data_IF_171799952510
#
_entry.id   IF_171799952510
#
_cell.length_a   1.000
_cell.length_b   1.000
_cell.length_c   1.000
_cell.angle_alpha   90.00
_cell.angle_beta   90.00
_cell.angle_gamma   90.00
#
_symmetry.space_group_name_H-M   'P 1'
#
loop_
_entity.id
_entity.type
_entity.pdbx_description
1 polymer ?
#
# COMPACT_ATOMS: atom_id res chain seq x y z
N UNK A 1 36.53 -67.65 -28.57
CA UNK A 1 34.65 -67.70 -27.91
C UNK A 1 33.94 -66.26 -28.06
N UNK A 2 33.44 -66.20 -28.99
CA UNK A 2 32.81 -64.45 -29.57
C UNK A 2 31.50 -64.22 -28.59
N UNK A 3 31.14 -63.31 -28.38
CA UNK A 3 30.88 -61.88 -28.39
C UNK A 3 29.03 -62.30 -27.96
N UNK A 4 28.66 -61.84 -27.28
CA UNK A 4 27.24 -61.97 -26.50
C UNK A 4 26.24 -61.16 -25.39
N UNK A 5 26.86 -59.71 -25.42
CA UNK A 5 26.32 -59.33 -23.94
C UNK A 5 26.25 -57.73 -23.98
N UNK A 6 26.78 -57.21 -24.80
CA UNK A 6 26.52 -55.48 -25.15
C UNK A 6 25.45 -55.07 -26.12
N UNK A 7 23.85 -55.87 -26.61
CA UNK A 7 22.98 -55.63 -27.26
C UNK A 7 21.25 -55.15 -26.33
N UNK A 8 21.50 -55.30 -24.74
CA UNK A 8 20.12 -55.40 -24.15
C UNK A 8 20.42 -53.97 -23.85
N UNK A 9 21.16 -53.48 -23.68
CA UNK A 9 21.09 -52.07 -22.87
C UNK A 9 20.82 -50.52 -23.57
N UNK A 10 21.10 -51.07 -25.60
CA UNK A 10 20.97 -49.75 -26.08
C UNK A 10 19.58 -49.51 -26.48
N UNK A 11 18.81 -51.10 -26.08
CA UNK A 11 17.24 -50.71 -26.84
C UNK A 11 16.59 -50.03 -25.89
N UNK A 12 16.54 -50.00 -24.57
CA UNK A 12 15.46 -49.62 -23.43
C UNK A 12 16.25 -48.06 -23.63
N UNK A 13 17.27 -47.54 -24.00
CA UNK A 13 17.78 -45.93 -23.48
C UNK A 13 16.94 -45.52 -25.09
N UNK A 14 16.75 -46.22 -26.03
CA UNK A 14 16.38 -45.60 -27.39
C UNK A 14 14.55 -45.27 -27.23
N UNK A 15 14.09 -46.54 -26.66
CA UNK A 15 12.38 -46.02 -26.09
C UNK A 15 12.28 -45.38 -25.33
N UNK A 16 13.22 -45.14 -24.40
CA UNK A 16 13.24 -44.24 -23.12
C UNK A 16 13.52 -42.23 -23.65
N UNK A 17 14.04 -42.36 -24.50
CA UNK A 17 14.50 -40.94 -25.01
C UNK A 17 13.30 -40.48 -26.27
N UNK A 18 12.93 -41.43 -26.79
CA UNK A 18 11.83 -41.39 -27.87
C UNK A 18 10.28 -40.97 -26.64
N UNK A 19 10.07 -42.11 -25.70
CA UNK A 19 9.15 -41.25 -25.16
C UNK A 19 8.94 -40.29 -24.44
N UNK A 20 10.67 -39.41 -23.87
CA UNK A 20 10.75 -37.90 -23.38
C UNK A 20 10.85 -36.99 -24.92
N UNK A 21 10.61 -37.48 -26.16
CA UNK A 21 10.75 -36.91 -27.04
C UNK A 21 9.22 -36.43 -27.24
N UNK A 22 8.52 -37.56 -27.19
CA UNK A 22 6.77 -37.50 -27.43
C UNK A 22 6.34 -36.63 -26.58
N UNK A 23 6.40 -36.73 -25.25
CA UNK A 23 5.90 -35.94 -23.92
C UNK A 23 6.26 -34.43 -24.04
N UNK A 24 7.50 -34.09 -24.49
CA UNK A 24 8.11 -33.26 -24.79
C UNK A 24 7.12 -31.82 -26.08
N UNK A 25 7.16 -32.37 -27.06
CA UNK A 25 6.04 -32.31 -28.32
C UNK A 25 4.74 -32.03 -27.69
N UNK A 26 4.33 -33.24 -27.02
CA UNK A 26 3.15 -32.81 -26.11
C UNK A 26 2.64 -31.73 -25.56
N UNK A 27 3.98 -31.55 -24.59
CA UNK A 27 3.80 -29.94 -23.74
C UNK A 27 3.49 -28.81 -24.90
N UNK A 28 4.54 -28.64 -25.21
CA UNK A 28 4.44 -27.61 -26.65
C UNK A 28 3.22 -27.68 -27.28
N UNK A 29 2.06 -28.45 -27.56
CA UNK A 29 0.92 -28.52 -27.90
C UNK A 29 -0.23 -27.68 -27.01
N UNK A 30 -0.10 -27.80 -25.96
CA UNK A 30 -0.87 -27.83 -24.51
C UNK A 30 -0.83 -26.30 -24.73
N UNK A 31 0.63 -25.73 -24.70
CA UNK A 31 0.84 -24.29 -24.34
C UNK A 31 0.06 -23.29 -25.64
N UNK A 32 0.19 -24.10 -26.90
CA UNK A 32 -0.69 -23.38 -28.13
C UNK A 32 -1.93 -22.70 -27.64
N UNK A 33 -2.24 -23.79 -27.67
CA UNK A 33 -3.87 -23.24 -27.04
C UNK A 33 -4.49 -22.82 -25.78
N UNK A 34 -3.51 -22.64 -24.91
CA UNK A 34 -3.87 -21.83 -23.85
C UNK A 34 -3.46 -19.87 -24.44
N UNK A 35 -2.66 -20.06 -25.03
CA UNK A 35 -2.31 -18.22 -25.47
C UNK A 35 -3.67 -17.74 -26.73
N UNK A 36 -4.01 -18.98 -27.23
CA UNK A 36 -5.11 -18.32 -28.09
C UNK A 36 -6.36 -17.96 -27.58
N UNK A 37 -6.56 -18.61 -26.40
CA UNK A 37 -7.51 -18.30 -25.46
C UNK A 37 -7.62 -16.73 -24.85
N UNK A 38 -6.14 -16.31 -24.21
CA UNK A 38 -6.44 -15.22 -23.65
C UNK A 38 -5.90 -14.09 -24.69
N UNK A 39 -5.74 -13.96 -25.74
CA UNK A 39 -5.97 -13.05 -27.18
C UNK A 39 -7.13 -13.17 -27.20
N UNK A 40 -7.92 -13.53 -27.13
CA UNK A 40 -9.49 -13.61 -27.89
C UNK A 40 -10.50 -13.11 -26.62
N UNK A 41 -10.16 -13.27 -24.77
CA UNK A 41 -10.77 -12.57 -24.00
C UNK A 41 -10.19 -11.35 -23.90
N UNK A 42 -8.56 -10.84 -24.25
CA UNK A 42 -8.22 -9.35 -24.40
C UNK A 42 -8.99 -8.77 -25.19
N UNK A 43 -9.41 -9.32 -26.44
CA UNK A 43 -10.26 -8.21 -27.64
C UNK A 43 -11.51 -8.06 -27.30
N UNK A 44 -12.58 -9.01 -27.06
CA UNK A 44 -13.49 -8.65 -26.31
C UNK A 44 -13.68 -8.13 -25.24
N UNK A 45 -13.40 -7.64 -24.54
CA UNK A 45 -13.02 -6.79 -23.23
C UNK A 45 -12.30 -5.14 -23.46
N UNK A 46 -11.77 -5.02 -24.95
CA UNK A 46 -11.35 -3.90 -26.18
C UNK A 46 -12.84 -3.74 -26.36
N UNK A 47 -13.18 -4.41 -27.30
CA UNK A 47 -14.61 -3.98 -27.81
C UNK A 47 -16.13 -3.40 -27.16
N UNK A 48 -16.47 -3.74 -25.56
CA UNK A 48 -16.65 -4.07 -24.60
C UNK A 48 -16.93 -2.61 -24.52
N UNK A 49 -15.57 -2.17 -24.40
CA UNK A 49 -15.16 -0.42 -23.37
C UNK A 49 -15.06 0.87 -24.74
N UNK A 50 -15.65 0.34 -25.39
CA UNK A 50 -15.60 1.68 -26.31
C UNK A 50 -17.47 2.49 -27.24
N UNK A 51 -18.07 1.19 -26.45
CA UNK A 51 -19.93 2.09 -26.89
C UNK A 51 -20.24 2.25 -25.29
N UNK A 52 -20.41 3.42 -25.12
CA UNK A 52 -21.08 4.27 -24.45
C UNK A 52 -20.41 5.51 -24.23
N UNK A 53 -20.81 6.55 -25.10
CA UNK A 53 -20.49 7.91 -25.00
C UNK A 53 -21.39 8.66 -26.08
N UNK A 54 -23.08 8.08 -26.05
CA UNK A 54 -23.99 8.88 -27.20
C UNK A 54 -24.75 9.84 -25.98
N UNK A 55 -24.20 10.85 -25.76
CA UNK A 55 -25.21 11.69 -24.98
C UNK A 55 -26.11 12.76 -26.22
N UNK A 56 -27.30 12.46 -26.34
CA UNK A 56 -28.09 12.88 -27.24
C UNK A 56 -28.89 13.91 -26.57
N UNK A 57 -28.01 15.17 -26.91
CA UNK A 57 -29.06 16.32 -26.46
C UNK A 57 -30.77 16.63 -27.08
N UNK A 58 -31.82 16.20 -26.17
CA UNK A 58 -32.67 16.60 -26.46
C UNK A 58 -33.53 17.92 -26.96
N UNK A 59 -33.38 19.10 -27.48
CA UNK A 59 -33.51 20.28 -27.59
C UNK A 59 -35.63 20.34 -27.17
N UNK A 60 -35.78 20.99 -26.30
CA UNK A 60 -37.72 20.63 -25.97
C UNK A 60 -37.84 22.29 -26.55
N UNK A 61 -38.58 22.62 -26.92
CA UNK A 61 -39.35 24.28 -27.59
C UNK A 61 -40.69 24.12 -27.02
N UNK A 62 -41.55 25.22 -26.93
CA UNK A 62 -42.55 25.36 -26.69
C UNK A 62 -42.42 25.97 -25.47
N UNK A 63 -43.29 27.19 -24.86
CA UNK A 63 -43.67 28.89 -25.50
C UNK A 63 -44.30 29.67 -24.28
N UNK A 64 -44.12 30.93 -25.15
CA UNK A 64 -44.50 32.27 -24.91
C UNK A 64 -45.39 32.21 -23.08
N UNK A 65 -45.13 33.41 -22.44
CA UNK A 65 -44.84 34.85 -22.07
C UNK A 65 -45.20 35.12 -20.79
N UNK A 66 -45.20 36.24 -20.16
CA UNK A 66 -44.11 37.67 -20.54
C UNK A 66 -43.96 37.77 -18.57
N UNK A 67 -42.44 39.06 -18.52
CA UNK A 67 -42.62 40.04 -18.10
C UNK A 67 -42.36 39.97 -16.21
N UNK A 68 -40.58 39.64 -16.11
CA UNK A 68 -40.17 40.48 -15.39
C UNK A 68 -38.45 41.44 -15.40
N UNK A 69 -38.56 42.48 -15.39
CA UNK A 69 -37.58 43.29 -16.36
C UNK A 69 -36.33 43.81 -14.95
N UNK A 70 -35.09 43.17 -15.27
CA UNK A 70 -33.64 43.66 -13.87
C UNK A 70 -32.83 43.51 -14.77
N UNK A 71 -32.46 44.91 -15.83
CA UNK A 71 -31.21 45.22 -16.23
C UNK A 71 -29.49 44.01 -16.15
N UNK A 72 -29.57 44.15 -17.53
CA UNK A 72 -28.65 43.31 -18.24
C UNK A 72 -26.81 44.78 -17.79
N UNK A 73 -26.38 44.14 -17.03
CA UNK A 73 -24.94 44.55 -17.15
C UNK A 73 -24.20 43.77 -18.27
N UNK A 74 -23.54 44.69 -19.23
CA UNK A 74 -22.96 44.36 -20.99
C UNK A 74 -21.33 43.77 -19.87
N UNK A 75 -21.08 42.50 -20.18
CA UNK A 75 -20.18 41.88 -19.69
C UNK A 75 -19.27 41.87 -21.31
N UNK A 76 -17.78 42.25 -21.88
CA UNK A 76 -17.15 41.95 -23.40
C UNK A 76 -17.35 40.57 -23.43
N UNK A 77 -17.23 40.37 -24.81
CA UNK A 77 -16.71 38.65 -24.72
C UNK A 77 -15.02 38.87 -25.07
N UNK A 78 -14.51 37.69 -25.17
CA UNK A 78 -12.96 37.05 -24.24
C UNK A 78 -12.38 37.26 -23.02
N UNK A 79 -12.72 35.82 -22.83
CA UNK A 79 -11.63 35.50 -22.02
C UNK A 79 -11.57 33.72 -22.44
N UNK A 80 -10.43 33.36 -23.00
CA UNK A 80 -10.45 31.85 -23.40
C UNK A 80 -10.90 31.60 -22.32
N UNK A 81 -11.31 30.03 -22.77
CA UNK A 81 -12.04 28.81 -21.69
C UNK A 81 -10.68 28.17 -21.61
N UNK A 82 -9.43 28.39 -20.68
CA UNK A 82 -8.53 27.76 -19.94
C UNK A 82 -9.10 26.19 -19.72
N UNK A 83 -8.78 25.58 -20.09
CA UNK A 83 -8.56 23.87 -19.37
C UNK A 83 -8.96 23.59 -18.10
N UNK A 84 -9.77 23.71 -17.19
CA UNK A 84 -10.13 23.56 -15.80
C UNK A 84 -9.44 22.23 -16.46
N UNK A 85 -8.27 21.67 -15.24
CA UNK A 85 -8.71 20.29 -14.51
C UNK A 85 -8.92 20.00 -13.49
N UNK A 86 -10.15 18.89 -13.92
CA UNK A 86 -11.10 18.50 -12.98
C UNK A 86 -10.07 18.11 -11.65
N UNK A 87 -10.42 18.68 -10.28
CA UNK A 87 -9.74 18.14 -9.20
C UNK A 87 -9.74 16.41 -8.99
N UNK A 88 -9.20 15.81 -9.51
CA UNK A 88 -8.70 14.56 -8.87
C UNK A 88 -8.06 14.50 -7.43
N UNK A 89 -9.22 14.72 -6.84
CA UNK A 89 -9.31 14.69 -5.30
C UNK A 89 -8.59 13.66 -4.65
N UNK A 90 -8.29 12.45 -5.41
CA UNK A 90 -7.65 11.24 -4.84
C UNK A 90 -6.11 11.51 -4.50
N UNK A 91 -6.05 11.04 -2.79
CA UNK A 91 -4.21 10.86 -3.07
C UNK A 91 -3.12 9.81 -3.80
N UNK A 92 -2.48 10.88 -4.46
CA UNK A 92 -1.20 9.90 -4.50
C UNK A 92 -0.63 9.64 -4.53
N UNK A 93 0.05 7.94 -5.18
CA UNK A 93 1.29 7.60 -3.98
C UNK A 93 2.72 8.29 -4.17
N UNK A 94 3.10 8.85 -2.72
CA UNK A 94 4.47 9.08 -2.88
C UNK A 94 5.64 7.99 -3.04
N UNK A 95 5.70 6.72 -2.29
CA UNK A 95 6.72 6.31 -2.47
C UNK A 95 5.96 4.74 -2.24
N UNK A 96 7.11 3.94 -2.25
CA UNK A 96 6.40 2.63 -2.20
C UNK A 96 7.41 1.58 -1.56
N UNK A 97 7.41 1.07 -0.49
CA UNK A 97 8.26 0.03 0.04
C UNK A 97 7.86 -1.47 0.60
N UNK A 98 8.05 -2.56 -0.43
CA UNK A 98 7.29 -3.51 -0.10
C UNK A 98 5.98 -3.70 -0.22
N UNK A 99 5.22 -3.97 0.99
CA UNK A 99 3.80 -4.13 1.12
C UNK A 99 3.72 -2.54 1.98
N UNK A 100 4.28 -1.47 1.86
CA UNK A 100 4.22 -0.36 2.73
C UNK A 100 3.82 0.80 1.45
N UNK A 101 3.06 1.34 1.53
CA UNK A 101 2.79 2.59 0.42
C UNK A 101 2.14 4.04 0.80
N UNK A 102 2.92 4.91 0.80
CA UNK A 102 2.82 6.09 1.35
C UNK A 102 2.48 6.74 0.21
N UNK A 103 0.99 7.96 0.85
CA UNK A 103 0.20 8.82 -0.31
C UNK A 103 0.57 9.78 -0.23
N UNK A 104 0.30 10.94 -0.68
CA UNK A 104 0.36 12.27 -0.74
C UNK A 104 -0.19 12.91 0.76
N UNK A 105 -1.39 12.52 1.31
CA UNK A 105 -1.96 12.88 2.51
C UNK A 105 -1.23 12.33 4.18
N UNK A 106 -0.24 11.22 3.71
CA UNK A 106 0.75 11.31 4.86
C UNK A 106 0.27 9.75 6.20
N UNK A 107 -0.25 9.02 4.91
CA UNK A 107 -0.93 7.84 5.37
C UNK A 107 0.16 6.40 4.56
N UNK A 108 0.38 5.79 5.77
CA UNK A 108 0.97 4.25 4.72
C UNK A 108 0.41 3.43 5.10
N UNK A 109 -0.11 2.94 3.73
CA UNK A 109 -1.06 1.32 3.29
C UNK A 109 0.03 0.01 3.67
N UNK A 110 -0.20 -0.42 5.37
CA UNK A 110 0.49 -1.77 5.06
C UNK A 110 -0.52 -2.84 5.06
N UNK A 111 0.00 -3.37 3.36
CA UNK A 111 -1.23 -4.25 2.64
C UNK A 111 -1.15 -5.84 3.35
N UNK A 112 -0.03 -5.95 4.13
CA UNK A 112 0.17 -7.42 4.38
C UNK A 112 -0.69 -7.29 5.56
N UNK A 113 -0.67 -6.41 7.11
CA UNK A 113 -1.04 -6.52 7.77
C UNK A 113 -2.44 -5.68 7.35
N UNK A 114 -3.03 -5.69 6.86
CA UNK A 114 -4.34 -5.19 6.52
C UNK A 114 -4.22 -3.06 7.61
N UNK A 115 -3.52 -2.62 7.55
CA UNK A 115 -2.96 -1.37 8.86
C UNK A 115 -3.00 -0.59 7.49
N UNK A 116 -3.39 0.71 8.61
CA UNK A 116 -2.74 1.80 8.17
C UNK A 116 -2.14 3.24 8.88
N UNK A 117 -0.67 3.67 8.78
CA UNK A 117 -0.25 3.86 9.62
C UNK A 117 -0.09 5.45 8.84
N UNK A 118 0.13 6.26 10.35
CA UNK A 118 0.54 7.10 10.09
C UNK A 118 2.14 7.21 9.63
N UNK A 119 2.69 8.48 8.43
CA UNK A 119 3.74 8.37 7.99
C UNK A 119 4.99 8.70 8.96
N UNK A 120 4.33 9.49 9.93
CA UNK A 120 5.46 9.91 11.19
C UNK A 120 5.21 9.84 12.42
N UNK A 121 5.91 9.46 13.46
CA UNK A 121 5.35 9.84 14.89
C UNK A 121 5.08 11.02 15.20
N UNK A 122 4.79 11.34 16.98
CA UNK A 122 4.67 12.75 17.12
C UNK A 122 5.83 13.77 16.99
N UNK A 123 6.90 13.23 16.78
CA UNK A 123 7.84 14.13 16.91
C UNK A 123 8.77 14.35 18.18
N UNK A 124 8.55 14.08 19.31
CA UNK A 124 8.68 14.37 20.85
C UNK A 124 8.70 13.41 21.70
N UNK A 125 9.45 13.47 22.98
CA UNK A 125 8.80 13.06 23.68
C UNK A 125 7.99 13.04 24.64
N UNK A 126 7.05 12.00 25.28
CA UNK A 126 5.96 11.53 25.40
C UNK A 126 6.08 10.09 26.44
N UNK A 127 5.07 10.21 27.09
CA UNK A 127 4.27 9.71 28.50
C UNK A 127 3.25 8.61 27.83
N UNK A 128 2.76 7.62 28.08
CA UNK A 128 1.26 6.58 27.52
C UNK A 128 0.72 6.81 27.98
N UNK A 129 -0.01 7.74 28.71
CA UNK A 129 -1.39 8.57 29.13
C UNK A 129 -1.44 9.39 27.76
N UNK A 130 -0.49 10.53 27.57
CA UNK A 130 -0.42 11.41 26.85
C UNK A 130 -0.33 11.12 24.89
N UNK A 131 0.38 9.48 24.76
CA UNK A 131 0.48 9.55 23.23
C UNK A 131 -1.00 8.65 23.07
N UNK A 132 -1.67 7.85 24.28
CA UNK A 132 -2.94 7.16 24.10
C UNK A 132 -3.85 8.47 23.26
N UNK A 133 -3.91 9.72 24.31
CA UNK A 133 -4.79 10.72 23.42
C UNK A 133 -4.11 11.18 22.20
N UNK A 134 -2.99 11.50 22.24
CA UNK A 134 -2.46 11.96 20.81
C UNK A 134 -3.05 11.06 19.54
N UNK A 135 -2.91 9.66 19.24
CA UNK A 135 -3.31 8.14 18.79
C UNK A 135 -5.16 8.68 18.98
N UNK A 136 -5.83 8.75 19.79
CA UNK A 136 -7.42 9.12 19.78
C UNK A 136 -7.49 10.20 19.05
N UNK A 137 -6.74 11.41 18.89
CA UNK A 137 -6.95 12.81 18.44
C UNK A 137 -6.21 12.83 17.28
N UNK A 138 -5.48 12.10 16.91
CA UNK A 138 -4.84 12.20 15.47
C UNK A 138 -5.96 12.04 13.96
N UNK A 139 -5.94 12.97 13.18
CA UNK A 139 -6.67 13.08 12.13
C UNK A 139 -6.08 13.24 10.70
N UNK A 140 -4.76 12.48 10.84
CA UNK A 140 -3.91 11.87 9.25
C UNK A 140 -4.99 11.42 7.86
N UNK A 141 -4.49 11.88 7.78
CA UNK A 141 -4.84 11.21 6.22
C UNK A 141 -6.63 11.74 5.94
N UNK A 142 -7.79 12.39 6.60
CA UNK A 142 -8.75 12.46 6.39
C UNK A 142 -9.52 11.82 7.39
N UNK A 143 -9.22 10.52 8.55
CA UNK A 143 -9.33 9.26 8.96
C UNK A 143 -9.77 10.17 10.85
N UNK A 144 -10.67 9.53 11.19
CA UNK A 144 -10.58 9.93 13.02
C UNK A 144 -10.64 8.64 14.01
N UNK A 145 -10.40 7.32 13.10
CA UNK A 145 -10.73 6.44 13.98
C UNK A 145 -8.67 5.73 14.36
N UNK A 146 -8.22 6.73 14.54
CA UNK A 146 -6.65 5.97 14.72
C UNK A 146 -6.89 5.75 15.92
N UNK A 147 -5.62 4.74 16.79
CA UNK A 147 -5.73 4.35 17.96
C UNK A 147 -3.78 4.23 18.02
N UNK A 148 -3.42 3.70 19.40
CA UNK A 148 -2.31 3.59 19.60
C UNK A 148 -2.44 1.76 19.10
N UNK A 149 -1.39 2.10 18.78
CA UNK A 149 -0.86 0.69 17.82
C UNK A 149 -0.22 -0.61 19.24
N UNK A 150 -0.54 -1.97 18.97
CA UNK A 150 -0.29 -3.03 19.83
C UNK A 150 1.57 -3.06 19.78
N UNK A 151 2.25 -3.40 20.58
CA UNK A 151 3.82 -3.94 20.48
C UNK A 151 3.98 -4.82 19.38
N UNK A 152 2.77 -6.05 19.18
CA UNK A 152 2.69 -7.15 17.99
C UNK A 152 2.55 -6.05 16.79
N UNK A 153 1.64 -5.07 16.29
CA UNK A 153 1.58 -4.41 14.99
C UNK A 153 3.06 -3.43 14.97
N UNK A 154 3.50 -3.28 16.14
CA UNK A 154 5.08 -2.39 15.90
C UNK A 154 5.92 -3.26 15.55
N UNK A 155 6.35 -4.15 16.52
CA UNK A 155 7.45 -5.49 16.01
C UNK A 155 7.42 -5.43 14.40
N UNK A 156 5.88 -5.80 13.57
CA UNK A 156 5.76 -6.11 12.27
C UNK A 156 6.35 -5.33 10.92
N UNK A 157 6.90 -3.60 11.66
CA UNK A 157 7.57 -2.63 11.13
C UNK A 157 9.06 -3.06 10.88
N UNK A 158 9.68 -3.65 12.08
CA UNK A 158 10.91 -3.66 11.99
C UNK A 158 11.40 -4.69 10.71
N UNK A 159 12.86 -4.53 9.88
CA UNK A 159 13.11 -5.07 8.55
C UNK A 159 14.47 -5.00 8.65
N UNK A 160 14.84 -6.64 8.77
CA UNK A 160 16.31 -7.14 9.16
C UNK A 160 16.77 -6.78 7.94
N UNK A 161 16.48 -6.55 7.01
CA UNK A 161 17.11 -6.18 5.52
C UNK A 161 17.18 -4.72 4.86
N UNK A 162 16.70 -4.06 6.15
CA UNK A 162 16.97 -2.46 5.27
C UNK A 162 18.19 -1.68 6.12
N UNK A 163 18.51 -0.56 4.65
CA UNK A 163 19.64 0.23 5.60
C UNK A 163 18.96 0.82 6.87
N UNK A 164 19.64 1.25 7.78
CA UNK A 164 19.29 1.75 8.82
C UNK A 164 19.70 2.91 9.15
N UNK A 165 18.07 3.95 9.42
CA UNK A 165 18.75 5.43 9.80
C UNK A 165 19.14 5.31 11.80
N UNK A 166 19.74 6.26 11.54
CA UNK A 166 20.14 6.63 13.03
C UNK A 166 19.11 7.61 13.82
N UNK A 167 18.88 7.30 14.67
CA UNK A 167 17.41 8.31 15.73
C UNK A 167 18.46 9.21 16.19
N UNK A 168 17.27 10.44 16.20
CA UNK A 168 18.21 11.68 16.44
C UNK A 168 18.19 11.97 17.57
N UNK A 169 17.50 11.65 18.80
CA UNK A 169 17.84 11.39 19.80
C UNK A 169 18.70 10.69 20.40
N UNK A 170 18.87 9.62 19.91
CA UNK A 170 20.46 8.87 20.67
C UNK A 170 21.18 8.75 19.61
N UNK A 171 22.24 9.61 19.46
CA UNK A 171 23.01 9.19 17.84
C UNK A 171 23.67 7.91 18.00
N UNK A 172 24.28 7.82 19.47
CA UNK A 172 25.16 6.37 20.36
C UNK A 172 24.42 4.87 19.92
N UNK A 173 22.86 5.35 19.87
CA UNK A 173 22.23 4.12 19.64
C UNK A 173 22.50 3.12 18.17
N UNK A 174 22.18 1.90 17.74
CA UNK A 174 21.99 0.75 16.71
C UNK A 174 21.41 1.72 15.55
N UNK A 175 20.96 1.55 14.34
CA UNK A 175 20.08 2.19 13.52
C UNK A 175 19.15 1.43 13.13
N UNK A 176 17.88 3.10 13.71
CA UNK A 176 16.94 1.74 13.37
C UNK A 176 16.44 1.04 12.40
N UNK A 177 15.93 0.13 11.76
CA UNK A 177 15.77 -0.88 10.42
C UNK A 177 14.27 -0.88 10.09
N UNK A 178 13.36 0.01 9.18
CA UNK A 178 12.10 0.42 9.39
C UNK A 178 11.76 0.56 7.59
N UNK A 179 10.80 0.43 7.40
CA UNK A 179 10.51 1.36 5.83
C UNK A 179 10.83 2.48 5.50
N UNK A 180 11.22 3.35 4.58
CA UNK A 180 11.61 4.36 4.33
C UNK A 180 9.98 5.09 4.09
N UNK A 181 8.96 4.26 4.35
CA UNK A 181 7.77 4.99 4.12
C UNK A 181 7.07 5.31 5.49
N UNK A 182 7.59 4.78 6.95
CA UNK A 182 7.35 5.39 8.20
C UNK A 182 8.84 6.26 8.51
N UNK A 183 8.36 7.28 8.98
CA UNK A 183 9.63 8.51 9.55
C UNK A 183 9.09 8.22 11.51
N UNK A 184 10.56 7.38 12.12
CA UNK A 184 10.67 7.60 13.54
C UNK A 184 11.29 8.99 13.86
N UNK A 185 11.03 9.42 14.65
CA UNK A 185 12.03 10.87 15.48
C UNK A 185 13.20 10.05 16.46
N UNK A 186 13.14 8.62 17.35
CA UNK A 186 13.41 8.16 18.13
C UNK A 186 13.37 6.40 17.85
N UNK A 187 13.34 6.02 19.08
CA UNK A 187 14.36 4.56 18.65
C UNK A 187 13.21 4.12 19.33
N UNK A 188 12.17 4.23 20.43
CA UNK A 188 10.80 3.82 21.01
C UNK A 188 9.75 4.22 21.12
N UNK A 189 8.57 3.31 20.84
CA UNK A 189 7.47 3.45 20.18
C UNK A 189 6.66 2.63 21.23
N UNK A 190 5.57 3.52 22.08
CA UNK A 190 4.33 2.94 23.13
C UNK A 190 3.74 2.26 22.22
N UNK A 191 3.37 1.27 22.96
CA UNK A 191 2.51 0.14 22.57
C UNK A 191 1.14 0.48 23.57
N UNK A 192 -0.65 -0.17 23.41
CA UNK A 192 -1.90 0.41 24.04
C UNK A 192 -1.71 -1.44 25.01
N UNK A 193 -0.44 -2.03 24.88
CA UNK A 193 -0.37 -3.59 26.04
C UNK A 193 0.16 -2.98 27.35
N UNK A 194 -0.63 -3.17 28.19
CA UNK A 194 0.05 -2.87 29.69
C UNK A 194 0.32 -4.18 30.40
N UNK A 195 0.97 -3.88 31.53
CA UNK A 195 1.00 -5.01 32.86
C UNK A 195 1.00 -4.29 34.09
N UNK A 196 0.12 -4.14 34.85
CA UNK A 196 -0.15 -3.46 36.01
C UNK A 196 0.41 -2.05 36.29
N UNK A 197 1.14 -1.08 36.33
CA UNK A 197 1.32 0.37 36.26
C UNK A 197 2.17 0.48 34.79
N UNK A 198 2.90 -0.21 34.67
CA UNK A 198 3.62 -0.58 33.10
C UNK A 198 2.85 -0.26 31.98
N UNK A 199 3.49 -0.14 30.80
CA UNK A 199 3.28 -0.37 29.82
C UNK A 199 4.25 -0.59 28.56
N UNK A 200 4.29 -1.88 27.74
CA UNK A 200 4.86 -2.04 26.56
C UNK A 200 5.20 -0.94 25.54
N UNK A 201 6.55 -1.09 25.08
CA UNK A 201 7.06 -0.45 23.70
C UNK A 201 7.67 -0.92 23.21
N UNK A 202 7.82 -0.90 21.81
CA UNK A 202 8.58 -1.24 21.03
C UNK A 202 9.99 -0.68 20.19
N UNK A 203 11.34 -1.85 20.50
CA UNK A 203 12.64 -0.77 20.70
C UNK A 203 13.07 -0.97 19.09
N UNK A 204 13.06 0.26 18.62
CA UNK A 204 13.34 0.09 17.08
C UNK A 204 15.09 -0.19 16.62
N UNK A 205 15.99 0.06 17.47
CA UNK A 205 17.24 -0.26 17.76
C UNK A 205 17.68 -1.24 18.04
N UNK A 206 16.69 -1.79 18.85
CA UNK A 206 17.54 -3.10 19.56
C UNK A 206 16.66 -4.23 19.08
N UNK A 207 15.33 -4.08 17.85
CA UNK A 207 14.38 -5.18 17.59
C UNK A 207 13.76 -6.03 18.74
N UNK A 208 13.37 -5.08 19.89
CA UNK A 208 13.08 -5.69 21.05
C UNK A 208 12.02 -5.32 21.96
N UNK A 209 10.94 -6.36 22.31
CA UNK A 209 10.08 -5.60 23.20
C UNK A 209 10.65 -4.78 24.41
N UNK A 210 10.08 -3.60 25.49
CA UNK A 210 10.44 -3.40 26.16
C UNK A 210 9.31 -2.91 27.27
N UNK A 211 9.54 -2.66 28.71
CA UNK A 211 8.28 -2.53 29.54
C UNK A 211 8.95 -1.44 30.36
N UNK A 212 8.21 -0.50 30.17
CA UNK A 212 8.27 1.08 31.08
C UNK A 212 7.69 1.12 32.44
N UNK A 213 7.76 2.21 33.16
CA UNK A 213 6.42 3.06 33.61
C UNK A 213 6.04 3.62 32.98
N UNK A 214 4.45 4.14 33.32
CA UNK A 214 3.86 4.60 32.34
C UNK A 214 4.10 6.33 31.95
N UNK A 215 4.58 6.71 33.16
CA UNK A 215 5.44 7.91 33.80
C UNK A 215 6.16 8.36 32.81
N UNK A 216 6.98 7.30 32.53
CA UNK A 216 8.07 7.74 31.61
C UNK A 216 8.22 7.77 29.97
N UNK A 217 8.71 8.92 29.59
CA UNK A 217 8.18 9.65 28.71
C UNK A 217 9.46 9.83 27.67
N UNK A 218 10.84 9.59 27.95
CA UNK A 218 12.26 9.88 27.27
C UNK A 218 12.70 9.19 26.44
N UNK A 219 13.04 9.45 25.58
CA UNK A 219 13.01 8.85 23.97
C UNK A 219 11.96 8.00 23.61
N UNK A 220 10.19 7.93 23.79
CA UNK A 220 9.39 7.24 23.79
C UNK A 220 9.03 8.12 22.78
N UNK A 221 7.95 7.82 21.85
CA UNK A 221 7.29 7.86 20.78
C UNK A 221 5.94 7.42 20.86
N UNK A 222 5.28 7.83 20.00
CA UNK A 222 3.86 6.84 19.04
C UNK A 222 3.55 7.20 18.07
N UNK A 223 3.02 6.14 17.19
CA UNK A 223 2.94 6.04 16.37
C UNK A 223 1.56 5.31 15.99
N UNK A 224 0.51 6.67 15.35
CA UNK A 224 -1.43 6.09 15.21
C UNK A 224 -1.03 4.89 13.95
N UNK A 225 -1.94 4.41 14.61
CA UNK A 225 -2.48 2.96 13.38
C UNK A 225 -3.75 2.82 13.54
N UNK A 226 -4.17 2.75 12.59
CA UNK A 226 -5.90 1.89 12.32
C UNK A 226 -5.93 0.88 11.29
N UNK A 227 -6.89 -0.24 11.66
CA UNK A 227 -7.02 -1.02 10.31
C UNK A 227 -7.24 -0.46 9.11
N UNK A 228 -6.96 -1.07 8.28
CA UNK A 228 -7.21 -1.26 6.92
C UNK A 228 -8.19 -2.07 6.01
N UNK A 229 -9.05 -1.11 5.88
CA UNK A 229 -10.32 -2.08 4.98
C UNK A 229 -10.17 -2.41 3.51
N UNK A 230 -9.50 -2.94 2.56
CA UNK A 230 -10.21 -3.04 1.24
C UNK A 230 -11.49 -3.32 0.89
N UNK A 231 -12.46 -2.77 0.30
CA UNK A 231 -13.81 -2.74 -0.27
C UNK A 231 -13.56 -3.77 -0.88
#
# INVERSE_FOLDING_TARGET
MVNKSKKYGQNEDERSFARAQKLRNLKFAAWGVILGIFLGVLYIFFAVFFMDNGQVLKVSKDGADPVNRITVNKIPPHTAVQNIPEPSDKPKIVRHDDYFILYTNGVVIDTKNNLMWADSDNGEDINWKNAKKYCDNYQGGGHTNWRMPTVNELSTLYKNDKEGVKPKCCPSCPAMRLSDCIQLSCCSVWSVDTQGTKAFDFDFCFNSKAIGDRSESEDLRVLPVRSYQTN
#
